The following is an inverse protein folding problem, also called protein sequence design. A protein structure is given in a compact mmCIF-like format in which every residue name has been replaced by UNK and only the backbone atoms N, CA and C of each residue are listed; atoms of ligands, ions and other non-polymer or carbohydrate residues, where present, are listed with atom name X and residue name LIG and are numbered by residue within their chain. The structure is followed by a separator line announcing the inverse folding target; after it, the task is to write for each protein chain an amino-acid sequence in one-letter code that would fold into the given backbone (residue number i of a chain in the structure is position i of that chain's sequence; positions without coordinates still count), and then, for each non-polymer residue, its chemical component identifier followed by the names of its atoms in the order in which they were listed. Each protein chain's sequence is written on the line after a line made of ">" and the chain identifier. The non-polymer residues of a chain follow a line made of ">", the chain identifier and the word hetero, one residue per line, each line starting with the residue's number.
data_IF_213372839039
#
_entry.id   IF_213372839039
#
_cell.length_a   1.000
_cell.length_b   1.000
_cell.length_c   1.000
_cell.angle_alpha   90.00
_cell.angle_beta   90.00
_cell.angle_gamma   90.00
#
_symmetry.space_group_name_H-M   'P 1'
#
loop_
_entity.id
_entity.type
_entity.pdbx_description
1 polymer ?
#
# COMPACT_ATOMS: atom_id res chain seq x y z
N UNK A 1 -55.87 -16.64 26.88
CA UNK A 1 -54.51 -18.14 27.28
C UNK A 1 -54.18 -18.70 26.15
N UNK A 2 -54.49 -19.66 25.44
CA UNK A 2 -53.96 -20.22 24.47
C UNK A 2 -54.38 -19.26 23.18
N UNK A 3 -55.73 -18.67 22.94
CA UNK A 3 -56.41 -18.14 22.16
C UNK A 3 -55.38 -16.76 21.68
N UNK A 4 -55.03 -15.94 22.94
CA UNK A 4 -54.58 -14.30 22.89
C UNK A 4 -52.94 -14.91 22.43
N UNK A 5 -51.76 -16.32 22.66
CA UNK A 5 -51.09 -16.19 21.91
C UNK A 5 -50.62 -16.27 21.39
N UNK A 6 -51.46 -17.12 20.66
CA UNK A 6 -51.98 -17.60 19.07
C UNK A 6 -52.11 -16.04 18.07
N UNK A 7 -52.42 -15.18 18.76
CA UNK A 7 -52.70 -14.21 18.24
C UNK A 7 -51.81 -13.30 17.80
N UNK A 8 -50.78 -13.05 19.49
CA UNK A 8 -50.20 -12.03 19.61
C UNK A 8 -48.67 -12.69 18.09
N UNK A 9 -48.55 -14.28 18.36
CA UNK A 9 -47.66 -14.59 17.38
C UNK A 9 -48.16 -14.27 15.99
N UNK A 10 -48.90 -14.13 15.37
CA UNK A 10 -49.52 -13.92 14.38
C UNK A 10 -49.53 -12.54 13.87
N UNK A 11 -50.03 -11.24 14.99
CA UNK A 11 -49.70 -9.92 14.81
C UNK A 11 -47.82 -9.85 14.97
N UNK A 12 -47.28 -10.15 15.27
CA UNK A 12 -45.66 -10.07 15.62
C UNK A 12 -44.69 -10.81 14.49
N UNK A 13 -45.57 -12.38 13.77
CA UNK A 13 -45.48 -12.38 12.78
C UNK A 13 -45.55 -11.73 11.27
N UNK A 14 -47.23 -10.62 11.58
CA UNK A 14 -47.30 -10.11 10.81
C UNK A 14 -46.54 -8.64 10.07
N UNK A 15 -45.68 -7.94 11.50
CA UNK A 15 -45.37 -6.96 11.84
C UNK A 15 -43.89 -7.11 11.00
N UNK A 16 -43.17 -8.25 11.32
CA UNK A 16 -42.21 -8.98 10.68
C UNK A 16 -42.25 -9.04 9.43
N UNK A 17 -43.37 -9.63 8.94
CA UNK A 17 -43.64 -9.43 6.73
C UNK A 17 -43.89 -7.77 6.64
N UNK A 18 -44.01 -6.76 7.21
CA UNK A 18 -44.61 -5.64 6.84
C UNK A 18 -42.99 -4.75 6.97
N UNK A 19 -42.39 -5.32 8.03
CA UNK A 19 -40.55 -4.54 7.69
C UNK A 19 -40.21 -4.83 7.47
N UNK A 20 -40.16 -6.21 6.20
CA UNK A 20 -39.55 -7.16 5.48
C UNK A 20 -39.36 -6.47 4.27
N UNK A 21 -41.20 -6.09 3.83
CA UNK A 21 -41.69 -5.55 2.63
C UNK A 21 -41.68 -4.13 2.65
N UNK A 22 -41.64 -3.41 3.60
CA UNK A 22 -40.48 -1.78 3.45
C UNK A 22 -39.66 -1.61 3.42
N UNK A 23 -38.74 -2.56 4.02
CA UNK A 23 -37.39 -2.49 4.16
C UNK A 23 -36.80 -3.03 2.47
N UNK A 24 -37.63 -3.92 1.54
CA UNK A 24 -37.36 -4.39 0.40
C UNK A 24 -37.71 -3.04 -0.76
N UNK A 25 -38.42 -2.61 -0.26
CA UNK A 25 -38.86 -1.10 -1.17
C UNK A 25 -38.40 -0.24 -1.16
N UNK A 26 -37.59 -0.14 0.02
CA UNK A 26 -36.39 0.96 0.80
C UNK A 26 -34.90 0.86 -0.25
N UNK A 27 -34.90 -0.41 0.17
CA UNK A 27 -33.34 -0.69 -0.65
C UNK A 27 -33.41 -0.97 -2.45
N UNK A 28 -34.94 -1.41 -3.19
CA UNK A 28 -35.17 -1.04 -4.35
C UNK A 28 -35.39 0.06 -5.35
N UNK A 29 -35.91 1.22 -3.87
CA UNK A 29 -35.59 2.90 -4.47
C UNK A 29 -34.21 3.44 -4.12
N UNK A 30 -33.58 2.78 -3.08
CA UNK A 30 -32.18 3.39 -3.41
C UNK A 30 -31.19 3.04 -4.67
N UNK A 31 -31.68 1.55 -4.84
CA UNK A 31 -30.77 0.82 -5.78
C UNK A 31 -31.05 1.20 -7.74
N UNK A 32 -32.55 1.87 -7.44
CA UNK A 32 -33.16 2.93 -8.34
C UNK A 32 -32.84 4.37 -8.66
N UNK A 33 -32.19 4.77 -7.51
CA UNK A 33 -32.06 6.19 -7.55
C UNK A 33 -30.27 6.53 -7.87
N UNK A 34 -29.68 5.30 -6.91
CA UNK A 34 -28.16 5.46 -6.71
C UNK A 34 -27.60 4.32 -7.44
N UNK A 35 -28.06 3.53 -8.35
CA UNK A 35 -27.52 2.47 -9.21
C UNK A 35 -27.58 0.85 -8.48
N UNK A 36 -27.24 -0.07 -9.21
CA UNK A 36 -26.94 -1.32 -8.72
C UNK A 36 -25.69 -1.21 -7.58
N UNK A 37 -25.77 -1.82 -6.53
CA UNK A 37 -24.76 -1.87 -5.74
C UNK A 37 -24.73 -1.01 -4.84
N UNK A 38 -25.73 0.04 -4.89
CA UNK A 38 -25.05 0.93 -3.76
C UNK A 38 -25.78 0.78 -2.25
N UNK A 39 -26.46 -0.25 -2.22
CA UNK A 39 -26.75 -0.99 -1.07
C UNK A 39 -27.01 -2.29 -0.94
N UNK A 40 -26.31 -3.27 -0.25
CA UNK A 40 -26.44 -4.42 -0.53
C UNK A 40 -26.23 -5.46 1.11
N UNK A 41 -26.57 -6.63 1.09
CA UNK A 41 -26.65 -7.31 2.60
C UNK A 41 -25.21 -7.29 2.64
N UNK A 42 -24.17 -7.34 3.51
CA UNK A 42 -22.39 -7.94 3.68
C UNK A 42 -22.95 -9.30 3.52
N UNK A 43 -23.85 -10.12 3.63
CA UNK A 43 -23.23 -11.67 3.53
C UNK A 43 -23.44 -11.68 2.07
N UNK A 44 -23.88 -11.26 1.29
CA UNK A 44 -24.49 -11.30 -0.06
C UNK A 44 -23.49 -11.16 -0.68
N UNK A 45 -22.14 -10.67 -0.41
CA UNK A 45 -20.79 -10.02 -0.96
C UNK A 45 -20.33 -11.43 -1.22
N UNK A 46 -20.21 -12.16 -2.60
CA UNK A 46 -19.00 -12.79 -2.54
C UNK A 46 -17.74 -12.59 -2.10
N UNK A 47 -17.18 -13.21 -1.73
CA UNK A 47 -15.61 -12.90 -1.13
C UNK A 47 -14.80 -12.99 -2.02
N UNK A 48 -15.55 -11.94 -3.23
CA UNK A 48 -14.14 -12.08 -4.66
C UNK A 48 -12.26 -11.33 -4.07
N UNK A 49 -11.83 -12.50 -4.46
CA UNK A 49 -10.41 -12.14 -3.87
C UNK A 49 -9.88 -10.56 -4.58
N UNK A 50 -9.43 -9.85 -3.09
CA UNK A 50 -9.27 -8.51 -3.63
C UNK A 50 -8.12 -8.78 -4.77
N UNK A 51 -8.23 -7.77 -6.03
CA UNK A 51 -6.72 -7.86 -6.58
C UNK A 51 -5.81 -6.76 -5.93
N UNK A 52 -4.32 -7.06 -6.55
CA UNK A 52 -3.04 -6.56 -5.73
C UNK A 52 -2.13 -6.51 -6.68
N UNK A 53 -0.84 -5.46 -7.05
CA UNK A 53 -0.37 -4.72 -7.53
C UNK A 53 1.04 -5.31 -6.33
N UNK A 54 1.77 -6.14 -7.51
CA UNK A 54 3.21 -7.08 -6.88
C UNK A 54 3.92 -5.96 -6.60
N UNK A 55 4.16 -5.84 -4.70
CA UNK A 55 5.12 -4.82 -4.46
C UNK A 55 7.23 -4.92 -4.77
N UNK A 56 6.91 -6.25 -5.60
CA UNK A 56 8.86 -6.48 -6.03
C UNK A 56 9.67 -7.49 -4.63
N UNK A 57 8.92 -7.13 -3.72
CA UNK A 57 9.87 -8.06 -2.44
C UNK A 57 8.16 -8.90 -2.23
N UNK A 58 8.85 -10.72 -2.46
CA UNK A 58 8.06 -11.35 -1.90
C UNK A 58 7.84 -11.33 -0.25
N UNK A 59 8.32 -10.76 0.60
CA UNK A 59 8.63 -10.36 2.36
C UNK A 59 7.47 -9.40 2.42
N UNK A 60 7.66 -8.82 1.42
CA UNK A 60 6.65 -7.27 1.94
C UNK A 60 5.67 -7.97 0.79
N UNK A 61 5.05 -8.01 -0.17
CA UNK A 61 3.95 -9.47 -0.39
C UNK A 61 3.17 -10.03 0.75
N UNK A 62 3.56 -10.87 1.35
CA UNK A 62 3.61 -11.86 2.24
C UNK A 62 3.17 -10.80 3.85
N UNK A 63 3.98 -9.88 4.21
CA UNK A 63 3.79 -9.38 5.20
C UNK A 63 2.48 -8.10 4.75
N UNK A 64 2.08 -7.83 3.57
CA UNK A 64 0.59 -7.32 3.13
C UNK A 64 -0.13 -8.19 3.73
N UNK A 65 -0.30 -9.60 3.39
CA UNK A 65 -1.43 -10.44 3.57
C UNK A 65 -1.83 -11.33 2.37
N UNK A 66 -2.17 -10.06 2.03
CA UNK A 66 -2.98 -9.68 0.38
C UNK A 66 -2.33 -9.89 -0.70
N UNK A 67 -0.88 -10.19 -0.45
CA UNK A 67 -0.01 -10.56 -1.33
C UNK A 67 0.64 -9.71 -2.44
N UNK A 68 0.62 -8.41 -1.98
CA UNK A 68 0.70 -7.11 -2.79
C UNK A 68 0.47 -5.76 -2.25
N UNK A 69 -0.51 -4.98 -2.83
CA UNK A 69 -0.81 -3.28 -2.39
C UNK A 69 -1.98 -3.60 -3.36
N UNK A 70 -3.02 -2.83 -2.12
CA UNK A 70 -4.94 -3.79 -2.48
C UNK A 70 -4.64 -2.33 -3.59
N UNK A 71 -5.80 -2.87 -4.58
CA UNK A 71 -5.93 -1.75 -5.97
C UNK A 71 -7.72 -1.17 -5.67
N UNK A 72 -7.75 -0.04 -6.08
CA UNK A 72 -8.39 1.04 -5.53
C UNK A 72 -8.24 1.64 -4.22
N UNK A 73 -7.16 1.52 -3.50
CA UNK A 73 -7.14 2.21 -2.42
C UNK A 73 -5.88 3.16 -2.18
N UNK A 74 -5.95 4.16 -1.07
CA UNK A 74 -4.58 4.49 -0.88
C UNK A 74 -3.34 4.08 0.32
N UNK A 75 -2.54 4.70 -0.51
CA UNK A 75 -1.13 3.83 0.29
C UNK A 75 -0.31 4.87 0.66
N UNK A 76 0.22 4.79 2.00
CA UNK A 76 1.05 5.87 2.68
C UNK A 76 2.52 5.28 2.72
N UNK A 77 3.26 5.36 2.25
CA UNK A 77 4.85 4.96 2.60
C UNK A 77 5.64 5.80 2.79
N UNK A 78 6.10 6.00 4.35
CA UNK A 78 7.08 7.33 4.84
C UNK A 78 7.79 6.34 5.54
N UNK A 79 8.84 7.65 6.13
CA UNK A 79 10.35 6.67 6.68
C UNK A 79 11.23 8.07 6.16
N UNK A 80 12.53 8.05 6.94
CA UNK A 80 13.38 8.97 6.83
C UNK A 80 13.78 8.95 5.86
N UNK A 81 14.92 10.15 4.80
CA UNK A 81 15.34 10.57 4.04
C UNK A 81 16.49 9.17 3.49
N UNK A 82 16.52 8.52 2.19
CA UNK A 82 17.51 7.46 2.04
C UNK A 82 17.19 6.27 2.41
N UNK A 83 16.08 6.14 2.90
CA UNK A 83 15.22 4.82 3.51
C UNK A 83 14.90 3.78 2.49
N UNK A 84 14.53 4.34 1.34
CA UNK A 84 14.43 3.45 -0.29
C UNK A 84 12.58 3.95 -0.46
N UNK A 85 11.69 5.01 0.55
CA UNK A 85 10.48 5.09 -0.18
C UNK A 85 10.29 5.19 -1.60
N UNK A 86 10.94 5.92 -2.44
CA UNK A 86 11.00 6.22 -3.54
C UNK A 86 11.14 5.16 -4.63
N UNK A 87 12.40 3.73 -4.00
CA UNK A 87 12.46 2.45 -4.60
C UNK A 87 11.18 1.35 -4.54
N UNK A 88 10.95 1.29 -3.35
CA UNK A 88 9.21 1.01 -3.07
C UNK A 88 8.29 0.95 -4.08
N UNK A 89 8.43 2.59 -4.25
CA UNK A 89 7.09 3.28 -4.90
C UNK A 89 7.39 2.59 -6.48
N UNK A 90 8.49 3.05 -6.68
CA UNK A 90 9.12 2.63 -8.24
C UNK A 90 8.75 1.33 -8.85
N UNK A 91 9.34 0.36 -7.86
CA UNK A 91 8.78 -1.22 -8.09
C UNK A 91 7.05 -1.63 -8.16
N UNK A 92 6.63 -1.03 -7.25
CA UNK A 92 5.28 -0.70 -7.30
C UNK A 92 4.53 -0.26 -8.74
N UNK A 93 5.50 0.61 -9.46
CA UNK A 93 5.61 1.44 -10.43
C UNK A 93 5.38 -0.14 -11.67
N UNK A 94 6.76 -0.43 -11.81
CA UNK A 94 7.18 -1.51 -12.68
C UNK A 94 6.71 -2.80 -13.09
N UNK A 95 6.25 -3.33 -11.27
CA UNK A 95 5.21 -4.36 -12.00
C UNK A 95 3.77 -4.51 -11.82
N UNK A 96 3.45 -3.13 -11.93
CA UNK A 96 1.93 -2.64 -12.69
C UNK A 96 2.15 -2.59 -13.87
N UNK A 97 2.83 -2.03 -14.33
CA UNK A 97 3.43 -1.65 -16.55
C UNK A 97 4.15 -3.23 -16.48
N UNK A 98 3.72 -4.03 -16.00
CA UNK A 98 4.68 -5.49 -16.17
C UNK A 98 3.12 -6.60 -16.56
N UNK A 99 2.16 -6.17 -15.51
CA UNK A 99 1.01 -7.14 -15.44
C UNK A 99 0.07 -5.82 -17.02
N UNK A 100 1.11 -5.14 -17.71
CA UNK A 100 -0.05 -4.37 -18.86
C UNK A 100 -0.71 -2.98 -18.50
N UNK A 101 -0.62 -2.53 -17.05
CA UNK A 101 -1.34 -1.27 -16.40
C UNK A 101 -0.66 -0.44 -16.89
N UNK A 102 -1.30 0.94 -16.64
CA UNK A 102 -0.85 2.17 -16.45
C UNK A 102 -0.50 3.08 -15.22
N UNK A 103 0.83 3.19 -15.24
CA UNK A 103 1.19 4.16 -14.14
C UNK A 103 1.28 5.71 -14.40
N UNK A 104 1.50 6.93 -13.23
CA UNK A 104 1.25 7.40 -13.49
C UNK A 104 2.21 8.02 -11.72
N UNK A 105 3.23 9.52 -12.30
CA UNK A 105 4.10 9.56 -11.71
C UNK A 105 4.03 11.12 -11.13
N UNK A 106 3.86 11.64 -9.97
CA UNK A 106 3.62 13.45 -9.27
C UNK A 106 4.75 13.64 -9.03
N UNK A 107 5.88 14.01 -9.74
CA UNK A 107 7.12 14.75 -8.88
C UNK A 107 7.04 15.89 -8.47
N UNK A 108 6.62 16.06 -7.16
CA UNK A 108 6.23 17.41 -6.35
C UNK A 108 7.87 17.32 -5.99
N UNK A 109 8.83 16.86 -5.81
CA UNK A 109 10.08 16.68 -5.05
C UNK A 109 10.93 17.45 -6.30
N UNK A 110 10.58 17.41 -7.96
CA UNK A 110 11.33 17.03 -8.98
C UNK A 110 12.76 16.66 -8.55
N UNK A 111 12.40 15.32 -8.31
CA UNK A 111 13.67 14.57 -8.07
C UNK A 111 13.88 12.97 -9.14
N UNK A 112 13.15 12.76 -9.27
CA UNK A 112 12.88 11.51 -10.37
C UNK A 112 14.34 11.27 -11.14
N UNK A 113 14.85 10.52 -10.90
CA UNK A 113 15.79 10.00 -11.56
C UNK A 113 15.35 8.56 -12.96
N UNK A 114 15.33 9.39 -14.28
CA UNK A 114 14.93 8.28 -15.13
C UNK A 114 15.69 7.05 -15.44
N UNK A 115 16.59 7.08 -15.19
CA UNK A 115 18.15 6.30 -15.53
C UNK A 115 18.10 5.21 -14.28
N UNK A 116 17.88 5.81 -13.44
CA UNK A 116 17.32 4.84 -12.38
C UNK A 116 15.95 4.29 -12.02
N UNK A 117 14.68 4.81 -12.42
CA UNK A 117 13.67 4.39 -13.00
C UNK A 117 13.88 3.10 -13.65
N UNK A 118 14.29 3.35 -14.98
CA UNK A 118 14.46 2.37 -15.64
C UNK A 118 15.24 1.03 -15.49
N UNK A 119 16.14 1.17 -14.49
CA UNK A 119 17.15 0.47 -14.18
C UNK A 119 16.29 -0.73 -12.92
N UNK A 120 15.11 -0.11 -12.31
CA UNK A 120 14.37 -0.64 -11.33
C UNK A 120 12.82 -0.87 -12.37
N UNK A 121 13.18 -1.36 -13.53
CA UNK A 121 12.34 -1.99 -14.78
C UNK A 121 10.94 -1.74 -15.19
N UNK A 122 10.97 0.21 -14.47
CA UNK A 122 9.75 1.13 -14.70
C UNK A 122 10.14 1.38 -16.53
N UNK A 123 9.52 1.14 -16.95
CA UNK A 123 8.61 1.91 -18.66
C UNK A 123 8.45 2.85 -19.02
N UNK A 124 10.03 3.78 -19.30
CA UNK A 124 9.89 5.10 -19.08
C UNK A 124 8.97 5.62 -20.21
N UNK A 125 8.72 5.29 -21.21
CA UNK A 125 8.43 5.48 -22.38
C UNK A 125 7.07 5.85 -22.31
N UNK A 126 6.54 4.84 -21.22
CA UNK A 126 5.12 4.79 -21.34
C UNK A 126 4.49 5.28 -19.77
N UNK A 127 5.45 5.72 -18.94
CA UNK A 127 5.37 6.43 -17.59
C UNK A 127 4.87 7.97 -17.78
N UNK A 128 3.46 8.11 -17.68
CA UNK A 128 2.89 9.37 -17.13
C UNK A 128 3.46 10.31 -16.39
N UNK A 129 4.47 11.33 -16.35
CA UNK A 129 4.77 12.33 -15.36
C UNK A 129 4.85 13.84 -15.13
N UNK A 130 4.50 14.28 -14.41
CA UNK A 130 3.85 15.90 -13.98
C UNK A 130 4.71 15.84 -13.01
N UNK A 131 5.27 17.13 -12.78
CA UNK A 131 6.05 18.06 -12.01
C UNK A 131 5.34 19.58 -11.81
N UNK A 132 4.28 19.39 -11.13
CA UNK A 132 2.73 20.55 -10.94
C UNK A 132 4.17 21.48 -10.25
N UNK A 133 3.71 22.82 -10.01
CA UNK A 133 4.32 23.82 -9.88
C UNK A 133 3.36 24.09 -8.15
N UNK A 134 2.02 23.87 -7.78
CA UNK A 134 1.55 23.38 -6.71
C UNK A 134 0.88 22.30 -6.30
N UNK A 135 0.46 22.53 -4.93
CA UNK A 135 0.05 21.28 -3.94
C UNK A 135 -1.53 20.87 -4.72
N UNK A 136 -2.15 22.09 -5.28
CA UNK A 136 -3.50 22.49 -5.68
C UNK A 136 -3.50 21.48 -7.48
N UNK A 137 -2.59 21.75 -8.15
CA UNK A 137 -2.48 21.54 -9.11
C UNK A 137 -2.14 19.93 -9.40
N UNK A 138 -1.35 19.69 -8.24
CA UNK A 138 -0.71 18.16 -8.20
C UNK A 138 -1.97 17.26 -8.32
N UNK A 139 -2.96 17.63 -6.99
CA UNK A 139 -4.24 17.07 -7.14
C UNK A 139 -5.02 16.81 -7.63
N UNK A 140 -5.29 18.09 -8.55
CA UNK A 140 -6.30 18.42 -9.63
C UNK A 140 -5.79 16.77 -11.00
N UNK A 141 -4.60 17.17 -11.04
CA UNK A 141 -3.63 16.37 -12.46
C UNK A 141 -4.33 15.01 -11.45
N UNK A 142 -4.04 14.73 -10.19
CA UNK A 142 -4.08 13.14 -9.80
C UNK A 142 -5.73 12.91 -10.41
N UNK A 143 -6.94 13.97 -9.59
CA UNK A 143 -7.99 13.30 -9.38
C UNK A 143 -8.50 13.08 -11.41
N UNK A 144 -8.14 14.39 -12.11
CA UNK A 144 -8.42 13.83 -13.64
C UNK A 144 -7.98 12.68 -13.94
N UNK A 145 -6.50 11.86 -13.72
CA UNK A 145 -5.94 10.59 -14.32
C UNK A 145 -6.42 10.15 -13.69
N UNK A 146 -6.91 9.78 -12.23
CA UNK A 146 -7.63 8.68 -11.55
C UNK A 146 -9.54 8.92 -11.91
N UNK A 147 -9.85 9.85 -12.39
CA UNK A 147 -11.55 9.46 -13.12
C UNK A 147 -11.06 9.16 -14.44
N UNK A 148 -10.16 9.32 -15.22
CA UNK A 148 -10.19 8.51 -16.03
C UNK A 148 -10.55 7.22 -16.71
N UNK A 149 -10.02 6.53 -15.47
CA UNK A 149 -10.59 4.91 -15.34
C UNK A 149 -9.31 4.20 -16.03
N UNK A 150 -8.62 4.79 -16.80
CA UNK A 150 -7.67 4.05 -17.39
C UNK A 150 -5.98 4.26 -16.24
N UNK A 151 -5.74 4.26 -15.34
CA UNK A 151 -4.59 4.14 -14.09
C UNK A 151 -4.54 2.74 -13.54
N UNK A 152 -3.90 2.29 -13.37
CA UNK A 152 -3.30 1.16 -12.91
C UNK A 152 -3.01 1.57 -11.07
N UNK A 153 -1.98 2.44 -11.43
CA UNK A 153 -1.19 3.14 -10.47
C UNK A 153 -0.55 4.43 -10.62
N UNK A 154 -1.10 5.57 -9.42
CA UNK A 154 -0.30 7.15 -9.07
C UNK A 154 0.31 6.53 -8.37
N UNK A 155 1.44 7.47 -8.40
CA UNK A 155 2.56 7.83 -7.08
C UNK A 155 2.83 9.43 -6.89
N UNK A 156 2.62 9.60 -5.44
CA UNK A 156 2.83 10.74 -5.45
C UNK A 156 3.97 11.16 -4.09
N UNK A 157 5.07 11.84 -5.02
CA UNK A 157 6.57 12.15 -4.46
C UNK A 157 6.75 13.61 -4.25
N UNK A 158 6.54 14.30 -3.34
CA UNK A 158 6.09 13.89 -2.43
C UNK A 158 5.15 14.65 -1.60
N UNK A 159 4.03 13.94 -0.55
CA UNK A 159 3.07 14.94 -0.02
C UNK A 159 3.60 16.20 0.32
N UNK A 160 4.63 16.09 1.22
CA UNK A 160 5.59 17.60 2.01
C UNK A 160 5.84 18.35 1.14
N UNK A 161 6.23 18.06 -0.32
CA UNK A 161 6.15 18.90 -1.65
C UNK A 161 4.78 19.58 -1.83
N UNK A 162 3.58 18.90 -1.46
CA UNK A 162 2.27 19.44 -1.83
C UNK A 162 2.02 21.31 -1.22
N UNK A 163 3.07 21.71 -1.76
CA UNK A 163 3.11 23.52 -0.97
C UNK A 163 1.55 24.19 -1.84
N UNK A 164 0.90 24.19 -1.10
CA UNK A 164 -0.56 25.10 -1.53
C UNK A 164 0.13 26.64 -2.57
N UNK A 165 -0.70 26.73 -2.88
CA UNK A 165 -0.12 28.35 -4.21
C UNK A 165 -0.01 29.58 -3.11
N UNK A 166 -1.14 29.83 -2.77
CA UNK A 166 -0.90 30.46 -1.68
C UNK A 166 0.79 30.56 -0.73
N UNK A 167 1.19 29.72 -0.39
CA UNK A 167 2.21 29.09 0.34
C UNK A 167 3.52 29.98 -0.62
N UNK A 168 3.17 29.72 -1.93
CA UNK A 168 4.24 30.12 -2.58
C UNK A 168 4.37 31.47 -3.12
N UNK A 169 3.24 31.68 -3.28
CA UNK A 169 2.97 33.36 -3.50
C UNK A 169 3.53 34.11 -2.60
N UNK A 170 3.46 33.37 -1.07
CA UNK A 170 3.80 34.55 0.20
C UNK A 170 5.06 34.97 0.02
N UNK A 171 5.22 35.86 1.12
CA UNK A 171 6.45 36.26 1.72
C UNK A 171 7.39 34.86 2.68
N UNK A 172 8.28 35.15 2.84
CA UNK A 172 8.78 33.80 3.31
C UNK A 172 8.91 34.69 5.30
N UNK A 173 8.26 33.65 6.02
CA UNK A 173 8.00 34.14 7.59
C UNK A 173 6.18 34.35 7.89
N UNK A 174 5.58 34.10 6.43
CA UNK A 174 4.08 34.41 6.12
C UNK A 174 3.68 33.04 6.97
N UNK A 175 2.47 33.25 8.06
CA UNK A 175 1.68 32.28 8.68
C UNK A 175 0.81 31.52 7.93
N UNK A 176 0.76 30.65 7.45
CA UNK A 176 0.04 29.79 6.47
C UNK A 176 -0.54 28.30 7.12
N UNK A 177 -0.89 28.67 8.83
CA UNK A 177 -0.99 27.56 9.82
C UNK A 177 -2.07 26.12 8.66
N UNK A 178 -1.60 25.31 8.42
CA UNK A 178 -2.35 23.74 8.19
C UNK A 178 -2.57 24.08 7.07
N UNK A 179 -2.54 24.85 6.26
CA UNK A 179 -3.18 25.05 5.17
C UNK A 179 -2.82 23.59 4.56
N UNK A 180 -1.96 23.27 4.47
CA UNK A 180 -1.70 21.88 3.27
C UNK A 180 -2.21 20.89 3.88
N UNK A 181 -2.39 20.59 5.08
CA UNK A 181 -3.60 20.21 5.98
C UNK A 181 -4.80 19.79 5.22
N UNK A 182 -5.37 20.66 4.72
CA UNK A 182 -6.22 21.01 4.16
C UNK A 182 -6.95 21.28 3.71
N UNK A 183 -5.62 20.79 2.34
CA UNK A 183 -5.91 20.50 0.83
C UNK A 183 -5.91 19.41 0.76
N UNK A 184 -5.01 18.27 1.90
CA UNK A 184 -4.85 17.47 1.65
C UNK A 184 -6.26 16.28 2.02
N UNK A 185 -7.13 17.67 3.06
CA UNK A 185 -8.44 16.72 3.66
C UNK A 185 -9.30 16.71 2.46
N UNK A 186 -9.52 17.94 1.87
CA UNK A 186 -10.17 18.23 1.01
C UNK A 186 -10.00 17.27 -0.48
N UNK A 187 -8.55 17.43 -0.58
CA UNK A 187 -8.59 16.02 -2.22
C UNK A 187 -8.82 15.02 -1.56
N UNK A 188 -8.10 14.19 -0.52
CA UNK A 188 -8.34 12.27 -0.47
C UNK A 188 -10.38 12.52 -0.31
N UNK A 189 -10.83 13.26 0.53
CA UNK A 189 -12.13 13.19 0.63
C UNK A 189 -13.22 13.00 -0.96
N UNK A 190 -12.83 13.92 -1.61
CA UNK A 190 -13.04 13.91 -3.24
C UNK A 190 -12.85 12.71 -4.00
N UNK A 191 -11.38 11.85 -3.94
CA UNK A 191 -10.54 11.35 -4.94
C UNK A 191 -11.17 9.70 -4.46
N UNK A 192 -11.10 9.04 -3.11
CA UNK A 192 -11.00 8.27 -2.32
C UNK A 192 -12.38 6.90 -3.20
N UNK A 193 -13.64 7.62 -3.18
CA UNK A 193 -14.54 7.00 -4.08
C UNK A 193 -13.72 6.85 -5.61
N UNK A 194 -13.40 8.04 -6.07
CA UNK A 194 -13.41 7.76 -7.66
C UNK A 194 -11.89 6.30 -7.61
N UNK A 195 -11.36 6.33 -6.53
CA UNK A 195 -9.97 5.58 -6.66
C UNK A 195 -10.21 4.11 -6.65
N UNK A 196 -11.41 3.83 -5.33
CA UNK A 196 -12.58 2.46 -5.50
C UNK A 196 -13.09 2.05 -6.34
N UNK A 197 -13.65 3.23 -7.18
CA UNK A 197 -14.29 2.56 -9.11
C UNK A 197 -13.82 2.68 -10.01
N UNK A 198 -12.14 3.16 -10.28
CA UNK A 198 -11.41 2.78 -11.49
C UNK A 198 -10.29 2.01 -11.13
N UNK A 199 -10.41 1.37 -9.65
CA UNK A 199 -9.35 0.51 -9.18
C UNK A 199 -8.08 1.01 -9.31
N UNK A 200 -7.89 2.45 -9.35
CA UNK A 200 -6.47 3.08 -9.21
C UNK A 200 -5.90 2.44 -7.76
N UNK A 201 -4.45 2.20 -7.39
CA UNK A 201 -3.71 2.37 -6.04
C UNK A 201 -3.00 3.71 -6.68
N UNK A 202 -3.87 4.31 -5.36
CA UNK A 202 -2.80 5.68 -5.12
C UNK A 202 -1.68 5.41 -3.95
N UNK A 203 -0.67 5.44 -4.10
CA UNK A 203 0.75 5.79 -3.49
C UNK A 203 1.24 7.37 -3.37
N UNK A 204 1.00 7.58 -1.96
CA UNK A 204 1.63 8.79 -1.13
C UNK A 204 2.85 8.69 -0.72
N UNK A 205 4.17 9.00 -1.10
CA UNK A 205 5.31 8.84 -0.25
C UNK A 205 5.10 9.97 0.69
N UNK A 206 5.86 10.26 1.69
CA UNK A 206 5.66 10.96 3.35
C UNK A 206 6.93 11.01 3.73
N UNK A 207 7.44 11.98 4.26
CA UNK A 207 8.29 12.37 4.85
C UNK A 207 8.25 12.49 6.91
N UNK A 208 9.21 12.19 7.64
CA UNK A 208 9.14 11.94 8.81
C UNK A 208 9.71 13.14 9.59
N UNK A 209 8.67 14.35 10.05
CA UNK A 209 8.96 15.44 11.02
C UNK A 209 9.21 15.06 12.62
N UNK A 210 9.53 15.82 13.17
CA UNK A 210 9.40 15.40 14.72
C UNK A 210 8.36 16.33 15.23
N UNK A 211 7.36 16.36 15.93
CA UNK A 211 6.02 17.44 16.95
C UNK A 211 7.05 17.90 17.97
N UNK A 212 7.27 19.21 17.94
CA UNK A 212 7.85 19.97 19.04
C UNK A 212 6.85 19.64 20.32
N UNK A 213 7.31 19.82 21.26
CA UNK A 213 6.54 19.74 22.73
C UNK A 213 6.63 17.98 23.11
N UNK A 214 6.54 17.11 22.36
CA UNK A 214 5.99 15.96 23.12
C UNK A 214 7.27 15.13 24.08
N UNK A 215 7.08 15.05 25.07
CA UNK A 215 8.11 14.50 26.24
C UNK A 215 8.01 13.23 26.45
N UNK A 216 6.60 12.04 26.31
CA UNK A 216 6.40 10.93 26.06
C UNK A 216 5.82 9.97 24.88
N UNK A 217 6.08 8.99 24.37
CA UNK A 217 5.99 8.47 23.16
C UNK A 217 6.68 8.95 21.93
N UNK A 218 6.27 8.34 20.67
CA UNK A 218 7.24 9.18 19.82
C UNK A 218 7.13 10.32 19.19
N UNK A 219 8.10 11.06 19.04
CA UNK A 219 7.16 12.48 18.18
C UNK A 219 7.39 11.94 16.75
N UNK A 220 7.64 11.89 16.36
CA UNK A 220 7.81 11.12 14.91
C UNK A 220 6.38 11.58 14.34
N UNK A 221 6.04 12.07 13.22
CA UNK A 221 4.48 12.47 12.38
C UNK A 221 5.31 12.67 11.01
N UNK A 222 4.19 12.52 10.19
CA UNK A 222 4.02 12.83 8.75
C UNK A 222 3.21 14.14 8.70
N UNK A 223 3.68 14.59 6.80
CA UNK A 223 3.89 15.82 6.08
C UNK A 223 1.90 15.68 6.15
N UNK A 224 1.33 17.02 6.11
CA UNK A 224 -0.19 17.07 5.43
C UNK A 224 -0.69 16.65 6.45
N UNK A 225 -0.88 17.12 7.44
CA UNK A 225 -1.71 16.47 8.75
C UNK A 225 -2.35 14.96 8.93
N UNK A 226 -3.58 14.93 9.68
CA UNK A 226 -4.07 13.52 9.61
C UNK A 226 -4.78 12.95 8.68
N UNK A 227 -5.04 13.50 7.77
CA UNK A 227 -6.23 12.90 7.00
C UNK A 227 -5.43 11.74 6.01
N UNK A 228 -4.39 11.70 5.40
CA UNK A 228 -3.88 10.63 5.11
C UNK A 228 -3.96 9.35 5.98
N UNK A 229 -3.47 9.85 6.80
CA UNK A 229 -3.66 8.62 8.35
C UNK A 229 -4.90 8.01 8.22
N UNK A 230 -5.73 8.51 7.95
CA UNK A 230 -7.25 8.20 8.21
C UNK A 230 -7.68 6.97 7.19
N UNK A 231 -7.25 7.97 5.86
CA UNK A 231 -8.19 7.47 4.08
C UNK A 231 -6.80 6.34 3.39
N UNK A 232 -6.23 6.65 4.27
CA UNK A 232 -4.65 5.22 4.21
C UNK A 232 -5.27 3.71 4.43
N UNK A 233 -5.14 3.15 3.67
CA UNK A 233 -5.63 1.40 4.07
C UNK A 233 -4.82 1.06 4.12
N UNK A 234 -3.51 1.17 3.78
CA UNK A 234 -2.06 0.53 4.22
C UNK A 234 -1.34 1.74 4.08
N UNK A 235 -0.83 1.73 5.29
CA UNK A 235 0.69 2.41 5.92
C UNK A 235 1.64 1.85 5.89
N UNK A 236 2.99 2.33 5.60
CA UNK A 236 4.56 1.29 5.47
C UNK A 236 5.64 2.40 6.23
N UNK A 237 6.20 1.73 7.05
CA UNK A 237 6.86 2.96 7.86
C UNK A 237 8.38 1.91 7.14
N UNK A 238 8.97 2.66 6.06
CA UNK A 238 10.27 1.98 5.68
C UNK A 238 11.60 3.23 6.01
N UNK A 239 12.14 2.06 6.84
CA UNK A 239 13.78 2.29 7.51
C UNK A 239 15.16 1.63 6.97
N UNK A 240 16.08 2.32 6.47
CA UNK A 240 17.07 1.39 6.86
C UNK A 240 17.44 0.87 8.02
N UNK A 241 18.17 -0.33 8.02
CA UNK A 241 18.38 -1.13 9.14
C UNK A 241 19.99 -1.40 8.94
N UNK A 242 20.30 -1.35 8.05
CA UNK A 242 22.08 -1.25 7.76
C UNK A 242 22.47 -1.45 6.51
N UNK A 243 23.68 -1.04 6.34
CA UNK A 243 24.42 -0.85 5.03
C UNK A 243 24.98 -1.97 4.37
N UNK A 244 24.76 -2.26 3.57
CA UNK A 244 25.14 -3.54 2.82
C UNK A 244 26.74 -3.46 2.62
N UNK A 245 27.95 -4.25 2.62
CA UNK A 245 29.15 -3.89 1.99
C UNK A 245 29.86 -4.70 1.41
N UNK A 246 30.46 -4.89 0.33
CA UNK A 246 31.28 -5.45 -0.50
C UNK A 246 32.87 -5.24 -0.18
N UNK A 247 33.31 -5.82 0.86
CA UNK A 247 35.07 -5.59 1.19
C UNK A 247 34.83 -4.07 2.04
N UNK A 248 35.37 -2.65 1.23
CA UNK A 248 34.80 -1.51 1.88
C UNK A 248 33.88 -0.79 1.37
N UNK A 249 33.49 -1.17 0.00
CA UNK A 249 32.35 -0.48 -0.40
C UNK A 249 31.11 -0.52 -0.27
N UNK A 250 30.36 0.32 -0.21
CA UNK A 250 28.57 0.43 -0.19
C UNK A 250 28.13 -0.22 -0.84
N UNK A 251 27.39 -1.46 -0.95
CA UNK A 251 26.93 -1.62 -2.15
C UNK A 251 25.11 -1.75 -2.39
N UNK A 252 24.70 -1.46 -0.89
CA UNK A 252 23.21 -1.42 -0.64
C UNK A 252 22.92 -0.88 0.81
N UNK A 253 21.59 -1.27 1.10
CA UNK A 253 20.92 -1.01 2.02
C UNK A 253 20.03 -2.29 2.05
N UNK A 254 20.12 -2.85 3.14
CA UNK A 254 18.82 -3.84 4.54
C UNK A 254 17.98 -3.09 4.72
N UNK A 255 17.11 -3.18 4.21
CA UNK A 255 15.75 -2.02 4.55
C UNK A 255 14.65 -2.68 5.00
N UNK A 256 13.68 -2.57 6.37
CA UNK A 256 12.77 -2.78 6.88
C UNK A 256 11.46 -2.29 6.63
N UNK A 257 10.15 -2.62 6.13
CA UNK A 257 8.96 -2.01 6.00
C UNK A 257 8.16 -2.99 7.20
N UNK A 258 7.71 -1.79 8.10
CA UNK A 258 6.77 -1.94 9.18
C UNK A 258 5.32 -1.44 8.65
N UNK A 259 4.38 -2.61 8.59
CA UNK A 259 2.81 -2.14 8.46
C UNK A 259 2.22 -1.70 9.85
N UNK A 260 2.19 -0.53 9.60
CA UNK A 260 1.43 0.43 10.87
C UNK A 260 0.41 0.69 10.52
N UNK A 261 -0.67 0.23 9.76
CA UNK A 261 -1.91 0.37 9.66
C UNK A 261 -2.00 -0.61 7.88
N UNK A 262 -3.25 -1.61 8.57
CA UNK A 262 -3.82 -2.23 6.99
C UNK A 262 -5.25 -2.38 7.27
N UNK A 263 -5.70 -2.53 6.72
CA UNK A 263 -7.55 -2.00 6.16
C UNK A 263 -8.24 -3.83 5.43
N UNK A 264 -6.89 -4.28 4.85
CA UNK A 264 -7.09 -5.86 4.35
C UNK A 264 -6.59 -6.81 4.55
N UNK A 265 -5.71 -6.49 5.46
CA UNK A 265 -5.47 -8.05 6.63
C UNK A 265 -4.78 -7.46 7.95
N UNK A 266 -4.48 -8.18 8.80
CA UNK A 266 -3.63 -8.01 9.91
C UNK A 266 -2.61 -7.09 9.76
N UNK A 267 -2.62 -6.37 10.84
CA UNK A 267 -1.44 -4.63 10.75
C UNK A 267 -0.21 -5.68 11.77
N UNK A 268 0.85 -4.63 11.43
CA UNK A 268 2.07 -4.74 12.80
C UNK A 268 2.92 -5.94 11.72
N UNK A 269 3.19 -6.71 10.96
CA UNK A 269 4.09 -7.41 10.30
C UNK A 269 5.06 -6.55 9.74
N UNK A 270 6.12 -7.12 9.71
CA UNK A 270 7.25 -6.75 8.64
C UNK A 270 7.54 -7.12 7.64
N UNK A 271 8.15 -7.07 7.02
CA UNK A 271 9.30 -7.22 6.49
C UNK A 271 10.76 -6.91 6.06
N UNK A 272 11.36 -7.43 5.73
CA UNK A 272 13.17 -7.12 5.57
C UNK A 272 13.43 -7.35 3.98
N UNK A 273 14.19 -6.66 3.43
CA UNK A 273 15.37 -6.84 2.20
C UNK A 273 16.02 -5.91 1.42
N UNK A 274 16.72 -6.10 0.63
CA UNK A 274 17.98 -5.91 0.09
C UNK A 274 17.49 -4.84 -0.99
N UNK A 275 18.06 -3.58 -0.60
CA UNK A 275 17.76 -2.73 -1.54
C UNK A 275 19.07 -2.40 -2.29
N UNK A 276 19.97 -2.79 -3.41
CA UNK A 276 21.16 -2.85 -4.09
C UNK A 276 20.93 -1.47 -4.81
N UNK A 277 21.99 -0.65 -4.69
CA UNK A 277 22.35 0.53 -5.70
C UNK A 277 22.37 0.21 -7.40
N UNK A 278 21.70 0.75 -8.03
CA UNK A 278 21.33 0.45 -9.39
C UNK A 278 20.87 -0.91 -9.57
N UNK A 279 20.57 -1.31 -8.85
CA UNK A 279 19.28 -2.53 -9.17
C UNK A 279 18.00 -2.64 -8.56
N UNK A 280 18.02 -1.65 -7.36
CA UNK A 280 16.37 -1.67 -6.28
C UNK A 280 16.84 -3.03 -5.12
N UNK A 281 15.15 -3.62 -5.20
CA UNK A 281 15.23 -4.37 -4.67
C UNK A 281 15.32 -5.86 -5.06
N UNK A 282 16.48 -6.60 -4.44
CA UNK A 282 16.80 -7.76 -4.31
C UNK A 282 15.70 -8.73 -4.41
N UNK A 283 15.20 -9.37 -5.44
CA UNK A 283 14.38 -10.21 -4.98
C UNK A 283 14.90 -11.97 -4.47
N UNK A 284 16.16 -11.99 -5.51
CA UNK A 284 17.04 -13.05 -5.05
C UNK A 284 17.24 -13.17 -3.47
N UNK A 285 18.08 -11.88 -2.81
CA UNK A 285 18.19 -11.82 -1.65
C UNK A 285 16.85 -12.30 -0.43
N UNK A 286 15.28 -11.63 -0.91
CA UNK A 286 14.18 -11.89 -0.27
C UNK A 286 14.18 -13.37 -0.24
N UNK A 287 14.11 -14.29 -1.64
CA UNK A 287 13.91 -15.64 -1.41
C UNK A 287 14.80 -16.76 -0.80
N UNK A 288 16.31 -15.88 -0.36
CA UNK A 288 17.17 -16.96 0.38
C UNK A 288 16.72 -16.71 1.85
N UNK A 289 16.70 -15.38 2.18
CA UNK A 289 16.38 -14.86 3.18
C UNK A 289 14.74 -15.79 4.01
N UNK A 290 13.93 -15.87 3.20
CA UNK A 290 12.18 -16.01 3.20
C UNK A 290 12.68 -17.69 3.66
N UNK A 291 13.45 -18.33 2.60
CA UNK A 291 13.31 -19.92 1.83
C UNK A 291 14.41 -20.33 3.79
N UNK A 292 15.45 -19.41 3.97
CA UNK A 292 15.81 -19.89 5.38
C UNK A 292 14.56 -20.02 6.36
N UNK A 293 14.16 -19.13 6.77
CA UNK A 293 13.14 -18.41 7.80
C UNK A 293 12.31 -20.00 8.04
N UNK A 294 11.99 -20.48 6.61
CA UNK A 294 10.75 -21.16 6.64
C UNK A 294 11.26 -22.57 6.30
N UNK A 295 12.49 -23.11 6.21
CA UNK A 295 13.00 -24.06 6.34
C UNK A 295 13.62 -24.51 4.95
N UNK A 296 13.02 -24.31 3.88
CA UNK A 296 12.65 -24.17 2.37
C UNK A 296 14.04 -24.38 1.75
N UNK A 297 15.46 -23.73 2.06
CA UNK A 297 16.82 -23.18 1.49
C UNK A 297 17.32 -23.80 3.30
N UNK A 298 18.38 -24.52 3.18
CA UNK A 298 18.71 -24.82 4.63
C UNK A 298 20.30 -24.27 4.64
N UNK A 299 20.73 -23.79 5.85
CA UNK A 299 22.30 -23.04 6.04
C UNK A 299 22.64 -23.80 6.80
N UNK A 300 24.04 -24.15 6.73
CA UNK A 300 24.95 -24.91 6.71
C UNK A 300 26.18 -24.19 7.41
N UNK A 301 26.31 -23.05 8.86
CA UNK A 301 27.31 -22.37 8.55
C UNK A 301 27.43 -21.35 7.57
N UNK A 302 28.40 -21.29 6.45
CA UNK A 302 28.14 -19.72 5.78
C UNK A 302 27.27 -21.20 4.20
N UNK A 303 27.15 -22.06 4.27
CA UNK A 303 26.82 -22.34 2.93
C UNK A 303 25.30 -22.56 2.79
N UNK A 304 24.64 -21.94 1.99
CA UNK A 304 22.98 -22.28 1.33
C UNK A 304 23.03 -23.83 0.25
N UNK A 305 21.87 -24.30 0.74
CA UNK A 305 21.75 -25.10 0.15
C UNK A 305 20.47 -25.52 -0.10
N UNK A 306 19.70 -25.84 -1.53
CA UNK A 306 18.26 -26.27 -1.51
C UNK A 306 17.84 -27.67 -2.08
N UNK A 307 17.12 -28.54 -2.05
CA UNK A 307 16.71 -29.68 -2.37
C UNK A 307 18.16 -30.52 -2.84
N UNK A 308 19.37 -30.92 -2.13
CA UNK A 308 20.74 -30.93 -2.58
C UNK A 308 21.72 -29.93 -3.84
N UNK A 309 21.41 -29.71 -4.17
CA UNK A 309 22.38 -28.44 -4.78
C UNK A 309 22.80 -27.22 -3.74
N UNK A 310 24.00 -26.81 -4.37
CA UNK A 310 24.67 -26.02 -3.19
C UNK A 310 24.71 -24.31 -4.22
N UNK A 311 23.66 -23.45 -3.44
CA UNK A 311 23.49 -22.17 -3.90
C UNK A 311 24.63 -21.49 -3.58
N UNK A 312 25.52 -21.56 -3.05
CA UNK A 312 26.65 -21.08 -2.43
C UNK A 312 27.29 -20.65 -1.16
N UNK A 313 28.49 -20.39 -0.95
CA UNK A 313 29.13 -19.64 0.57
C UNK A 313 29.05 -18.45 0.44
N UNK A 314 28.40 -18.19 1.84
CA UNK A 314 27.58 -16.75 2.09
C UNK A 314 26.51 -16.03 0.63
N UNK A 315 25.47 -15.02 1.49
CA UNK A 315 24.82 -14.65 0.48
C UNK A 315 24.73 -14.19 -0.47
N UNK A 316 25.85 -13.40 -0.58
CA UNK A 316 26.33 -12.73 -1.86
C UNK A 316 26.62 -13.81 -3.01
N UNK A 317 27.08 -15.05 -3.07
CA UNK A 317 26.88 -16.33 -3.85
C UNK A 317 25.75 -16.82 -4.35
N UNK A 318 25.00 -16.61 -3.26
CA UNK A 318 23.56 -17.65 -3.16
C UNK A 318 23.02 -16.99 -4.42
N UNK A 319 23.06 -15.53 -4.17
CA UNK A 319 22.31 -14.69 -5.06
C UNK A 319 22.55 -14.54 -6.11
N UNK A 320 24.02 -14.27 -6.34
CA UNK A 320 24.27 -14.43 -7.67
C UNK A 320 23.56 -15.99 -8.51
N UNK A 321 23.77 -16.86 -7.97
CA UNK A 321 23.17 -18.29 -8.52
C UNK A 321 21.94 -18.64 -8.81
N UNK A 322 21.31 -17.39 -7.73
CA UNK A 322 19.62 -17.43 -8.31
C UNK A 322 19.50 -16.71 -9.65
N UNK A 323 20.13 -15.48 -9.78
CA UNK A 323 20.02 -14.87 -10.36
C UNK A 323 20.68 -15.79 -11.99
N UNK A 324 21.58 -15.94 -12.08
CA UNK A 324 21.65 -17.06 -12.94
C UNK A 324 21.01 -18.25 -13.41
N UNK A 325 20.24 -18.83 -12.69
CA UNK A 325 19.50 -19.64 -12.58
C UNK A 325 17.61 -19.36 -12.33
N UNK A 326 17.24 -19.18 -12.88
CA UNK A 326 16.03 -18.23 -12.44
C UNK A 326 14.60 -19.47 -12.55
N UNK A 327 14.53 -20.64 -13.43
CA UNK A 327 13.67 -21.89 -12.82
C UNK A 327 14.02 -21.97 -11.63
N UNK A 328 14.85 -22.26 -10.78
CA UNK A 328 15.13 -22.10 -9.46
C UNK A 328 14.73 -21.39 -8.31
N UNK A 329 14.72 -20.13 -8.96
CA UNK A 329 14.35 -19.03 -8.08
C UNK A 329 12.82 -18.94 -8.08
N UNK A 330 12.47 -18.96 -9.21
CA UNK A 330 11.06 -19.27 -9.70
C UNK A 330 10.24 -20.59 -8.59
N UNK A 331 10.84 -21.67 -8.73
CA UNK A 331 10.53 -23.13 -7.82
C UNK A 331 10.64 -22.76 -6.31
N UNK A 332 11.93 -21.70 -5.97
CA UNK A 332 11.76 -21.10 -4.58
C UNK A 332 10.85 -20.67 -4.08
N UNK A 333 10.74 -19.27 -4.67
CA UNK A 333 9.58 -18.71 -4.70
C UNK A 333 7.69 -19.21 -4.61
N UNK A 334 7.92 -19.98 -5.66
CA UNK A 334 6.15 -20.80 -5.48
C UNK A 334 6.12 -21.93 -4.14
N UNK A 335 7.17 -22.23 -3.92
CA UNK A 335 7.17 -22.97 -2.40
C UNK A 335 6.66 -22.00 -1.31
N UNK A 336 7.42 -20.97 -1.18
CA UNK A 336 7.29 -19.88 -0.15
C UNK A 336 5.72 -19.57 -0.39
N UNK A 337 5.63 -18.65 -1.71
CA UNK A 337 3.92 -18.51 -1.64
C UNK A 337 2.91 -19.81 -1.60
N UNK A 338 3.51 -20.98 -1.57
CA UNK A 338 1.98 -21.83 -1.42
C UNK A 338 2.41 -22.45 0.34
N UNK A 339 3.25 -22.17 1.14
CA UNK A 339 3.23 -21.78 2.27
C UNK A 339 2.80 -20.73 2.99
N UNK A 340 2.25 -19.21 2.60
CA UNK A 340 1.46 -18.50 2.72
C UNK A 340 0.17 -18.42 2.67
N UNK A 341 -0.80 -18.26 2.94
CA UNK A 341 -2.43 -18.63 2.63
C UNK A 341 -2.61 -17.15 2.53
N UNK A 342 -2.96 -16.21 1.14
CA UNK A 342 -3.79 -14.64 1.34
C UNK A 342 -4.74 -15.04 2.46
N UNK A 343 -4.89 -13.90 3.10
CA UNK A 343 -6.32 -13.57 3.95
C UNK A 343 -7.12 -13.10 3.01
N UNK A 344 -8.29 -13.67 2.56
CA UNK A 344 -9.23 -12.99 2.28
C UNK A 344 -9.85 -12.12 3.28
N UNK A 345 -9.99 -10.72 2.55
CA UNK A 345 -10.35 -9.78 2.84
C UNK A 345 -12.00 -9.51 4.16
N UNK A 346 -12.00 -9.87 5.35
CA UNK A 346 -13.02 -10.51 6.03
C UNK A 346 -13.49 -8.79 6.08
N UNK A 347 -14.67 -8.49 5.86
CA UNK A 347 -15.39 -6.64 6.25
C UNK A 347 -15.41 -6.67 7.42
N UNK A 348 -15.77 -7.51 8.61
CA UNK A 348 -15.97 -7.05 9.41
C UNK A 348 -14.58 -6.89 10.28
N UNK A 349 -13.40 -7.40 9.91
CA UNK A 349 -12.30 -7.19 10.29
C UNK A 349 -11.58 -5.66 9.83
N UNK A 350 -12.23 -5.02 8.66
CA UNK A 350 -12.04 -3.92 8.08
C UNK A 350 -12.77 -2.77 8.82
N UNK A 351 -14.00 -3.13 9.27
CA UNK A 351 -14.87 -2.11 10.00
C UNK A 351 -14.19 -2.49 11.92
N UNK A 352 -13.76 -3.26 12.29
CA UNK A 352 -12.80 -3.14 13.32
C UNK A 352 -11.73 -2.56 13.45
N UNK A 353 -10.74 -2.87 12.31
CA UNK A 353 -9.71 -1.61 12.18
C UNK A 353 -9.93 -0.07 11.81
N UNK A 354 -10.65 -0.02 11.21
CA UNK A 354 -11.52 1.56 11.48
C UNK A 354 -12.24 2.13 12.46
N UNK A 355 -12.68 1.54 13.58
CA UNK A 355 -13.22 1.97 14.69
C UNK A 355 -11.60 2.21 15.59
N UNK A 356 -11.05 0.67 15.70
CA UNK A 356 -9.70 1.16 16.29
C UNK A 356 -8.94 2.26 15.88
N UNK A 357 -8.62 2.53 14.47
CA UNK A 357 -8.17 3.22 14.26
C UNK A 357 -8.72 4.47 14.42
N UNK A 358 -9.93 4.96 14.39
CA UNK A 358 -10.30 6.40 14.75
C UNK A 358 -10.21 6.81 16.17
N UNK A 359 -10.05 5.46 17.28
CA UNK A 359 -9.93 6.07 18.53
C UNK A 359 -8.87 5.97 19.06
N UNK A 360 -7.25 5.86 18.13
CA UNK A 360 -6.20 6.14 18.55
C UNK A 360 -5.88 7.95 18.08
N UNK A 361 -5.70 8.33 19.22
CA UNK A 361 -5.43 9.91 19.34
C UNK A 361 -3.87 9.93 19.62
N UNK A 362 -3.49 10.20 18.39
CA UNK A 362 -1.86 10.28 18.44
C UNK A 362 -1.52 12.03 18.43
#
# INVERSE_FOLDING_TARGET
>A
MAKENAKEEREESKRSSDRSKSLDTALAQIERQFGKGSIMKMGEREAAPMEVIPTGSVALDIALGVGGLPRGRVIEIYGPESSGKTTVALHAIANAQKLGGIAAFIDAEHALDPEYAKKLGVDIDALLVSQPDTGEQALEIMDMLVRSGALDIIVVDSVAALVPRAEIEGEMGDSHMGLQARLMSQALRKMTGALSQSKTTAIFINQLRDKIGVFFGSPETTTGGKALKFYASVRMDVRRIETLKDGQEAVGNRTRVKIVKNKVSPPFKQAEFDIIYGVGISREGSLIDMGVDIGIVKKSGAWFTYEGDQLGQGKENARAFLIDNPDLANDIETKIRASFVPTEVDPALVAAIDEATADVEF
#
